data_IF_102960803662
#
_entry.id   IF_102960803662
#
_cell.length_a   1.000
_cell.length_b   1.000
_cell.length_c   1.000
_cell.angle_alpha   90.00
_cell.angle_beta   90.00
_cell.angle_gamma   90.00
#
_symmetry.space_group_name_H-M   'P 1'
#
loop_
_entity.id
_entity.type
_entity.pdbx_description
1 polymer ?
#
# COMPACT_ATOMS: atom_id res chain seq x y z
N UNK A 1 36.66 -50.40 -19.14
CA UNK A 1 37.44 -50.94 -20.32
C UNK A 1 37.76 -49.39 -20.75
N UNK A 2 38.63 -48.96 -21.21
CA UNK A 2 39.06 -48.00 -22.02
C UNK A 2 38.37 -47.26 -22.45
N UNK A 3 38.63 -45.46 -21.96
CA UNK A 3 39.55 -44.42 -22.76
C UNK A 3 39.74 -44.18 -24.39
N UNK A 4 39.19 -43.00 -24.45
CA UNK A 4 40.42 -42.26 -25.37
C UNK A 4 39.51 -40.86 -25.87
N UNK A 5 39.94 -40.13 -25.19
CA UNK A 5 40.79 -38.65 -25.73
C UNK A 5 40.75 -38.19 -27.04
N UNK A 6 40.35 -37.09 -27.19
CA UNK A 6 41.84 -35.77 -27.50
C UNK A 6 40.68 -34.69 -28.74
N UNK A 7 40.96 -33.98 -28.77
CA UNK A 7 41.18 -32.76 -29.90
C UNK A 7 40.50 -31.44 -29.19
N UNK A 8 41.79 -31.10 -28.71
CA UNK A 8 42.37 -29.38 -28.24
C UNK A 8 41.92 -28.58 -29.54
N UNK A 9 41.38 -27.19 -29.52
CA UNK A 9 41.02 -25.65 -30.74
C UNK A 9 40.68 -25.25 -29.35
N UNK A 10 42.26 -24.46 -29.09
CA UNK A 10 42.36 -22.53 -28.91
C UNK A 10 42.26 -21.16 -30.07
N UNK A 11 40.97 -20.94 -29.91
CA UNK A 11 41.15 -19.43 -30.18
C UNK A 11 40.87 -18.70 -29.57
N UNK A 12 41.86 -17.66 -29.02
CA UNK A 12 42.34 -16.53 -28.38
C UNK A 12 41.10 -15.74 -28.89
N UNK A 13 40.29 -14.58 -28.31
CA UNK A 13 39.56 -13.35 -28.82
C UNK A 13 39.86 -12.47 -27.32
N UNK A 14 40.42 -11.55 -27.23
CA UNK A 14 40.40 -10.32 -26.17
C UNK A 14 39.58 -9.14 -26.98
N UNK A 15 38.39 -9.44 -25.97
CA UNK A 15 37.56 -8.17 -26.27
C UNK A 15 37.95 -7.10 -24.84
N UNK A 16 38.40 -5.87 -25.46
CA UNK A 16 39.19 -5.28 -23.91
C UNK A 16 37.54 -4.32 -23.88
N UNK A 17 37.33 -4.29 -22.56
CA UNK A 17 36.20 -3.49 -22.23
C UNK A 17 37.12 -2.50 -21.51
N UNK A 18 36.80 -1.15 -22.39
CA UNK A 18 36.88 0.09 -21.99
C UNK A 18 36.08 0.42 -20.20
N UNK A 19 36.94 0.81 -19.44
CA UNK A 19 36.51 1.37 -18.03
C UNK A 19 35.84 2.51 -18.52
N UNK A 20 34.51 3.05 -18.26
CA UNK A 20 34.66 4.43 -18.37
C UNK A 20 35.02 4.84 -16.95
N UNK A 21 35.51 5.92 -17.01
CA UNK A 21 35.97 6.31 -15.81
C UNK A 21 34.45 7.33 -15.03
N UNK A 22 33.94 7.64 -14.00
CA UNK A 22 33.09 8.68 -13.47
C UNK A 22 33.41 10.07 -13.40
N UNK A 23 32.92 10.89 -14.30
CA UNK A 23 33.27 12.31 -13.97
C UNK A 23 32.12 13.25 -13.34
N UNK A 24 32.75 13.48 -12.13
CA UNK A 24 31.50 14.57 -11.45
C UNK A 24 30.42 14.68 -11.09
N UNK A 25 30.76 14.57 -9.57
CA UNK A 25 29.41 15.05 -9.52
C UNK A 25 29.18 16.37 -9.10
N UNK A 26 28.39 17.64 -9.64
CA UNK A 26 27.96 18.95 -9.23
C UNK A 26 27.09 19.50 -9.71
N UNK A 27 25.94 19.11 -9.42
CA UNK A 27 25.02 20.66 -9.43
C UNK A 27 23.82 20.47 -8.07
N UNK A 28 24.25 20.68 -6.99
CA UNK A 28 22.99 21.48 -6.36
C UNK A 28 22.16 22.21 -6.92
N UNK A 29 20.75 21.06 -7.40
CA UNK A 29 19.84 22.04 -7.39
C UNK A 29 18.57 22.60 -5.79
N UNK A 30 19.31 23.92 -6.50
CA UNK A 30 18.46 24.55 -5.36
C UNK A 30 16.74 24.60 -5.17
N UNK A 31 16.31 24.16 -4.14
CA UNK A 31 15.04 23.57 -4.02
C UNK A 31 14.08 25.26 -3.94
N UNK A 32 13.60 25.52 -5.04
CA UNK A 32 12.23 26.57 -4.97
C UNK A 32 11.32 26.02 -4.12
N UNK A 33 10.58 26.84 -2.94
CA UNK A 33 9.87 27.15 -1.92
C UNK A 33 8.60 27.45 -3.10
N UNK A 34 8.07 26.64 -3.87
CA UNK A 34 6.82 27.63 -4.04
C UNK A 34 5.58 27.29 -2.72
N UNK A 35 5.86 29.35 -2.21
CA UNK A 35 5.24 29.31 -1.11
C UNK A 35 4.07 29.84 -1.45
N UNK A 36 3.23 29.48 -1.58
CA UNK A 36 1.15 29.47 -1.91
C UNK A 36 1.03 30.80 -1.18
N UNK A 37 1.19 31.64 -2.01
CA UNK A 37 0.23 33.20 -2.00
C UNK A 37 -1.10 32.83 -2.80
N UNK A 38 -2.21 32.69 -1.87
CA UNK A 38 -3.53 32.99 -2.74
C UNK A 38 -3.35 34.41 -3.60
N UNK A 39 -3.65 34.46 -4.48
CA UNK A 39 -4.35 35.31 -5.34
C UNK A 39 -5.18 35.35 -6.96
N UNK A 40 -5.88 35.57 -7.14
CA UNK A 40 -6.61 36.10 -8.62
C UNK A 40 -5.81 34.76 -9.76
N UNK A 41 -7.24 35.01 -10.40
CA UNK A 41 -7.48 34.14 -11.71
C UNK A 41 -6.32 34.15 -13.17
N UNK A 42 -5.79 33.39 -13.36
CA UNK A 42 -5.53 33.51 -14.72
C UNK A 42 -5.43 32.07 -15.15
N UNK A 43 -6.30 31.89 -16.20
CA UNK A 43 -6.21 31.04 -17.21
C UNK A 43 -5.66 30.90 -18.10
N UNK A 44 -4.27 30.21 -17.45
CA UNK A 44 -3.04 29.54 -18.77
C UNK A 44 -3.36 28.41 -18.89
N UNK A 45 -3.63 28.66 -20.09
CA UNK A 45 -4.30 27.38 -21.18
C UNK A 45 -2.92 26.80 -21.81
N UNK A 46 -1.61 26.46 -21.34
CA UNK A 46 -0.27 26.22 -22.11
C UNK A 46 0.64 25.70 -21.09
N UNK A 47 -0.01 24.92 -19.52
CA UNK A 47 0.86 24.02 -19.27
C UNK A 47 0.79 22.42 -19.84
N UNK A 48 2.03 22.10 -20.33
CA UNK A 48 2.41 20.97 -20.65
C UNK A 48 1.84 19.57 -19.66
N UNK A 49 1.34 18.74 -20.13
CA UNK A 49 0.92 17.72 -19.34
C UNK A 49 1.89 17.19 -18.49
N UNK A 50 2.00 17.26 -17.16
CA UNK A 50 1.85 16.82 -16.22
C UNK A 50 2.90 15.26 -16.09
N UNK A 51 4.12 14.84 -16.24
CA UNK A 51 4.04 13.37 -16.19
C UNK A 51 3.74 12.76 -15.27
N UNK A 52 2.81 11.68 -15.41
CA UNK A 52 2.54 11.00 -14.73
C UNK A 52 3.66 10.55 -13.38
N UNK A 53 2.86 10.27 -11.97
CA UNK A 53 3.59 9.53 -10.87
C UNK A 53 3.77 7.93 -11.48
N UNK A 54 5.18 7.98 -10.57
CA UNK A 54 5.85 6.47 -10.66
C UNK A 54 4.71 5.40 -10.48
N UNK A 55 3.63 5.58 -9.81
CA UNK A 55 2.71 4.71 -9.20
C UNK A 55 1.46 4.68 -9.68
N UNK A 56 1.26 5.63 -10.91
CA UNK A 56 0.69 5.81 -12.12
C UNK A 56 0.55 5.38 -13.06
N UNK A 57 2.18 5.09 -13.57
CA UNK A 57 2.36 4.15 -14.75
C UNK A 57 1.83 3.00 -14.86
N UNK A 58 1.70 2.27 -16.19
CA UNK A 58 0.91 1.37 -16.57
C UNK A 58 1.68 0.30 -15.92
N UNK A 59 1.26 -1.20 -15.83
CA UNK A 59 1.95 -1.99 -15.50
C UNK A 59 2.61 -3.23 -16.76
N UNK A 60 4.15 -2.72 -16.24
CA UNK A 60 5.14 -3.77 -17.16
C UNK A 60 5.25 -5.03 -17.10
N UNK A 61 5.23 -5.73 -18.41
CA UNK A 61 5.45 -6.88 -18.32
C UNK A 61 6.57 -7.86 -18.14
N UNK A 62 8.07 -6.56 -17.61
CA UNK A 62 9.12 -7.39 -17.50
C UNK A 62 9.18 -7.45 -16.40
N UNK A 63 10.10 -8.50 -16.16
CA UNK A 63 10.59 -9.02 -14.77
C UNK A 63 12.23 -8.50 -14.75
N UNK A 64 11.90 -7.75 -13.25
CA UNK A 64 13.45 -7.21 -13.65
C UNK A 64 14.12 -8.15 -11.28
N UNK A 65 14.92 -8.00 -11.64
CA UNK A 65 15.71 -8.78 -10.78
C UNK A 65 16.45 -7.17 -10.69
N UNK A 66 15.80 -6.92 -8.64
CA UNK A 66 15.97 -5.85 -7.91
C UNK A 66 17.20 -5.82 -6.66
N UNK A 67 17.09 -7.12 -6.20
CA UNK A 67 18.11 -7.84 -5.63
C UNK A 67 18.45 -9.10 -6.19
N UNK A 68 19.85 -9.55 -5.36
CA UNK A 68 19.86 -10.84 -5.52
C UNK A 68 18.84 -12.21 -4.67
N UNK A 69 17.83 -12.59 -6.12
CA UNK A 69 17.22 -13.74 -6.16
C UNK A 69 16.03 -12.71 -5.33
N UNK A 70 15.83 -11.82 -5.51
CA UNK A 70 14.26 -10.63 -5.47
C UNK A 70 14.32 -10.12 -6.86
N UNK A 71 13.28 -10.81 -7.50
CA UNK A 71 12.24 -10.31 -8.77
C UNK A 71 11.26 -9.41 -8.73
N UNK A 72 11.00 -8.47 -9.20
CA UNK A 72 9.98 -7.91 -9.72
C UNK A 72 9.14 -7.95 -10.73
N UNK A 73 7.67 -7.73 -10.55
CA UNK A 73 7.27 -7.92 -11.76
C UNK A 73 5.54 -7.00 -11.11
N UNK A 74 4.54 -6.62 -12.21
CA UNK A 74 3.90 -5.56 -11.71
C UNK A 74 2.44 -6.40 -12.36
N UNK A 75 1.74 -6.34 -11.63
CA UNK A 75 0.29 -6.29 -12.09
C UNK A 75 -0.65 -5.12 -12.60
N UNK A 76 -1.49 -5.04 -13.70
CA UNK A 76 -2.19 -4.34 -13.28
C UNK A 76 -3.43 -4.32 -12.71
N UNK A 77 -3.53 -2.63 -12.28
CA UNK A 77 -4.73 -2.12 -11.44
C UNK A 77 -5.44 -1.63 -11.84
N UNK A 78 -6.37 -1.10 -11.66
CA UNK A 78 -7.61 0.08 -12.20
C UNK A 78 -8.27 0.75 -11.12
N UNK A 79 -7.48 1.49 -10.25
CA UNK A 79 -7.71 2.10 -9.01
C UNK A 79 -7.11 3.40 -9.46
N UNK A 80 -8.06 4.30 -8.90
CA UNK A 80 -7.92 6.10 -8.97
C UNK A 80 -6.64 6.50 -8.19
N UNK A 81 -5.53 6.91 -9.55
CA UNK A 81 -4.25 7.24 -9.02
C UNK A 81 -2.83 5.91 -8.84
N UNK A 82 -3.40 4.81 -9.07
CA UNK A 82 -2.49 3.63 -9.52
C UNK A 82 -2.63 2.95 -10.60
N UNK A 83 -1.86 2.96 -11.71
CA UNK A 83 -1.47 1.88 -12.60
C UNK A 83 -1.43 0.56 -12.81
N UNK A 84 -0.43 -0.12 -11.07
CA UNK A 84 0.25 -1.36 -11.03
C UNK A 84 0.16 -1.29 -9.77
N UNK A 85 0.50 -3.17 -8.88
CA UNK A 85 0.98 -3.09 -8.22
C UNK A 85 1.80 -3.93 -8.32
N UNK A 86 3.35 -3.96 -7.41
CA UNK A 86 4.25 -4.59 -7.36
C UNK A 86 4.05 -5.96 -6.87
N UNK A 87 4.75 -7.33 -7.57
CA UNK A 87 4.69 -8.08 -7.40
C UNK A 87 6.02 -8.83 -7.02
N UNK A 88 6.30 -9.01 -5.70
CA UNK A 88 7.71 -9.40 -6.00
C UNK A 88 7.72 -10.86 -5.57
N UNK A 89 8.67 -11.68 -6.51
CA UNK A 89 9.10 -13.07 -6.18
C UNK A 89 10.63 -13.32 -5.42
N UNK A 90 10.33 -13.77 -4.57
CA UNK A 90 11.79 -14.24 -3.71
C UNK A 90 12.41 -15.83 -3.79
N UNK A 91 13.43 -16.06 -4.86
CA UNK A 91 13.89 -17.05 -4.87
C UNK A 91 14.33 -18.31 -4.16
N UNK A 92 14.01 -19.17 -3.16
CA UNK A 92 15.01 -19.91 -2.81
C UNK A 92 14.60 -21.13 -2.90
N UNK A 93 15.45 -22.18 -2.04
CA UNK A 93 15.28 -23.92 -2.56
C UNK A 93 14.28 -24.46 -2.48
N UNK A 94 13.23 -23.92 -2.37
CA UNK A 94 11.81 -25.23 -2.13
C UNK A 94 11.16 -24.19 -3.27
N UNK A 95 11.40 -23.13 -3.99
CA UNK A 95 10.65 -23.01 -4.63
C UNK A 95 10.77 -21.10 -5.03
N UNK A 96 9.65 -20.62 -4.61
CA UNK A 96 9.60 -19.26 -4.57
C UNK A 96 8.47 -18.46 -2.88
N UNK A 97 8.82 -17.62 -3.05
CA UNK A 97 7.93 -16.39 -1.85
C UNK A 97 7.22 -15.63 -3.12
N UNK A 98 6.02 -15.13 -2.81
CA UNK A 98 5.38 -13.93 -3.69
C UNK A 98 4.82 -12.92 -2.25
N UNK A 99 5.42 -11.58 -2.87
CA UNK A 99 4.85 -10.55 -2.16
C UNK A 99 3.07 -9.85 -2.81
N UNK A 100 2.27 -9.56 -2.33
CA UNK A 100 1.53 -8.55 -2.91
C UNK A 100 1.04 -9.51 -4.22
N UNK A 101 0.15 -10.59 -4.09
CA UNK A 101 -0.17 -10.99 -5.52
C UNK A 101 -1.58 -10.30 -6.19
N UNK A 102 -1.66 -9.08 -6.14
CA UNK A 102 -2.83 -8.66 -6.98
C UNK A 102 -3.92 -8.44 -6.63
N UNK A 103 -4.95 -7.77 -7.07
CA UNK A 103 -6.38 -7.79 -7.27
C UNK A 103 -7.20 -9.59 -7.39
N UNK A 104 -8.02 -9.77 -6.52
CA UNK A 104 -8.84 -10.30 -6.45
C UNK A 104 -9.40 -10.40 -7.92
N UNK A 105 -9.66 -12.02 -8.54
CA UNK A 105 -9.93 -12.10 -9.86
C UNK A 105 -9.19 -12.87 -10.77
N UNK A 106 -10.16 -13.21 -11.96
CA UNK A 106 -9.68 -14.35 -12.92
C UNK A 106 -8.75 -13.41 -13.78
N UNK A 107 -8.66 -11.96 -14.21
CA UNK A 107 -7.90 -11.13 -15.25
C UNK A 107 -7.12 -10.99 -14.29
N UNK A 108 -6.87 -10.39 -13.35
CA UNK A 108 -5.87 -10.49 -12.06
C UNK A 108 -5.00 -11.52 -11.76
N UNK A 109 -5.66 -12.72 -11.93
CA UNK A 109 -5.20 -14.06 -11.86
C UNK A 109 -3.99 -14.34 -12.58
N UNK A 110 -4.73 -14.34 -13.73
CA UNK A 110 -4.08 -14.03 -15.30
C UNK A 110 -2.83 -13.77 -15.61
N UNK A 111 -2.93 -12.48 -15.03
CA UNK A 111 -1.44 -11.34 -15.32
C UNK A 111 -0.66 -12.00 -13.98
N UNK A 112 -1.15 -12.74 -13.03
CA UNK A 112 0.20 -13.22 -11.69
C UNK A 112 0.72 -14.52 -12.48
N UNK A 113 -0.60 -15.23 -13.21
CA UNK A 113 0.20 -16.32 -13.73
C UNK A 113 1.27 -16.31 -14.72
N UNK A 114 1.02 -15.06 -16.13
CA UNK A 114 1.98 -14.83 -16.85
C UNK A 114 3.19 -14.15 -16.34
N UNK A 115 3.07 -13.27 -15.48
CA UNK A 115 4.21 -12.90 -14.47
C UNK A 115 5.23 -14.18 -14.09
N UNK A 116 4.53 -15.09 -13.14
CA UNK A 116 5.05 -16.10 -12.72
C UNK A 116 6.08 -16.77 -13.95
N UNK A 117 5.05 -17.07 -14.94
CA UNK A 117 5.66 -17.43 -15.95
C UNK A 117 7.10 -16.90 -17.01
N UNK A 118 6.86 -15.95 -16.83
CA UNK A 118 7.97 -14.80 -17.15
C UNK A 118 9.10 -15.04 -16.16
N UNK A 119 8.61 -15.27 -15.01
CA UNK A 119 9.90 -15.04 -13.73
C UNK A 119 10.56 -16.83 -14.25
N UNK A 120 10.12 -17.43 -14.95
CA UNK A 120 10.59 -19.06 -15.08
C UNK A 120 9.78 -20.17 -14.03
N UNK A 121 8.55 -19.43 -13.29
CA UNK A 121 7.97 -20.41 -12.42
C UNK A 121 6.80 -20.42 -12.94
N UNK A 122 5.93 -21.74 -11.87
CA UNK A 122 4.44 -22.00 -12.35
C UNK A 122 3.85 -21.58 -10.72
N UNK A 123 2.50 -21.96 -10.96
CA UNK A 123 1.77 -21.36 -9.39
C UNK A 123 2.56 -23.03 -8.57
N UNK A 124 2.57 -23.76 -8.87
CA UNK A 124 2.81 -24.62 -8.07
C UNK A 124 4.41 -24.91 -6.90
N UNK A 125 5.40 -24.17 -7.94
CA UNK A 125 6.23 -23.42 -7.08
C UNK A 125 6.15 -22.48 -6.17
N UNK A 126 4.94 -21.68 -5.52
CA UNK A 126 4.98 -20.72 -4.62
C UNK A 126 4.61 -21.48 -3.24
N UNK A 127 5.80 -21.60 -2.59
CA UNK A 127 5.06 -22.00 -1.12
C UNK A 127 4.73 -20.96 0.17
N UNK A 128 5.25 -19.55 -0.42
CA UNK A 128 4.59 -18.86 0.72
C UNK A 128 4.23 -17.55 -0.49
N UNK A 129 2.63 -16.76 0.50
CA UNK A 129 2.63 -15.72 -0.06
C UNK A 129 2.55 -14.74 0.99
N UNK A 130 3.30 -13.80 0.94
CA UNK A 130 3.52 -12.28 2.52
C UNK A 130 2.69 -11.34 1.62
N UNK A 131 1.61 -11.02 2.53
CA UNK A 131 0.61 -10.20 2.12
C UNK A 131 0.76 -8.61 2.99
N UNK A 132 1.53 -7.72 2.21
CA UNK A 132 2.05 -6.53 3.61
C UNK A 132 0.71 -6.03 4.32
N UNK A 133 -0.46 -5.81 3.52
CA UNK A 133 -1.97 -5.55 4.10
C UNK A 133 -3.15 -5.44 3.44
N UNK A 134 -4.15 -5.16 4.59
CA UNK A 134 -5.63 -5.58 4.17
C UNK A 134 -5.81 -4.99 2.67
N UNK A 135 -5.64 -4.02 1.93
CA UNK A 135 -5.92 -3.98 0.52
C UNK A 135 -6.16 -4.77 -0.19
N UNK A 136 -7.18 -5.02 -1.04
CA UNK A 136 -7.77 -6.09 -2.20
C UNK A 136 -6.52 -5.98 -3.15
N UNK A 137 -5.48 -5.14 -3.56
CA UNK A 137 -4.80 -5.39 -4.54
C UNK A 137 -3.37 -5.20 -3.62
N UNK A 138 -3.42 -5.87 -2.43
CA UNK A 138 -2.14 -6.60 -2.42
C UNK A 138 -2.29 -8.15 -1.94
N UNK A 139 -3.85 -8.68 -1.35
CA UNK A 139 -4.18 -10.17 -0.60
C UNK A 139 -4.80 -11.14 -1.57
N UNK A 140 -5.23 -10.39 -3.06
CA UNK A 140 -6.38 -10.72 -3.90
C UNK A 140 -5.89 -12.27 -4.43
N UNK A 141 -5.07 -12.29 -4.79
CA UNK A 141 -4.57 -13.68 -5.13
C UNK A 141 -4.10 -14.34 -3.90
N UNK A 142 -4.09 -14.18 -2.85
CA UNK A 142 -3.04 -15.07 -1.83
C UNK A 142 -4.12 -16.74 -1.58
N UNK A 143 -5.54 -16.39 -1.37
CA UNK A 143 -6.67 -17.65 -1.03
C UNK A 143 -6.32 -18.58 -2.56
N UNK A 144 -6.19 -18.00 -3.21
CA UNK A 144 -5.94 -18.50 -4.80
C UNK A 144 -4.48 -19.19 -4.40
N UNK A 145 -3.38 -19.37 -4.30
CA UNK A 145 -2.06 -19.50 -4.12
C UNK A 145 -2.54 -20.50 -2.96
N UNK A 146 -2.88 -20.44 -1.87
CA UNK A 146 -2.97 -21.09 -0.74
C UNK A 146 -3.69 -22.88 -1.17
N UNK A 147 -4.63 -22.37 -2.00
CA UNK A 147 -5.74 -23.28 -2.46
C UNK A 147 -5.05 -24.49 -3.47
N UNK A 148 -4.65 -23.99 -4.92
CA UNK A 148 -3.89 -24.22 -5.62
C UNK A 148 -2.67 -24.86 -5.71
N UNK A 149 -1.48 -24.35 -4.43
CA UNK A 149 0.03 -24.16 -4.28
C UNK A 149 -0.11 -24.67 -2.94
N UNK A 150 -0.81 -24.67 -2.34
CA UNK A 150 -0.77 -25.21 -0.98
C UNK A 150 0.31 -24.15 0.18
N UNK A 151 0.69 -23.14 -0.61
CA UNK A 151 1.01 -21.69 0.42
C UNK A 151 0.89 -21.38 1.45
N UNK A 152 1.80 -20.71 2.06
CA UNK A 152 1.61 -20.61 3.85
C UNK A 152 1.27 -19.07 3.30
N UNK A 153 0.02 -18.52 3.73
CA UNK A 153 0.43 -17.40 3.94
C UNK A 153 0.14 -16.47 5.07
N UNK A 154 1.42 -15.80 5.15
CA UNK A 154 2.05 -14.40 5.81
C UNK A 154 1.52 -13.39 5.95
N UNK A 155 1.09 -12.87 7.10
CA UNK A 155 0.79 -11.37 7.56
C UNK A 155 0.81 -11.03 8.70
N UNK A 156 0.80 -9.46 8.79
CA UNK A 156 0.97 -9.46 10.97
C UNK A 156 -0.40 -9.99 11.35
N UNK A 157 0.05 -10.13 12.46
CA UNK A 157 -1.14 -10.79 13.41
C UNK A 157 -2.54 -9.86 13.20
N UNK A 158 -2.62 -8.73 13.39
CA UNK A 158 -3.33 -7.61 13.31
C UNK A 158 -4.33 -8.13 11.89
N UNK A 159 -3.96 -8.46 11.23
CA UNK A 159 -4.47 -8.65 9.74
C UNK A 159 -5.91 -8.72 9.64
N UNK A 160 -6.74 -7.94 9.44
CA UNK A 160 -8.09 -8.09 8.69
C UNK A 160 -8.63 -7.23 7.82
N UNK A 161 -9.44 -7.60 7.16
CA UNK A 161 -10.26 -7.23 5.90
C UNK A 161 -11.41 -6.10 6.35
N UNK A 162 -11.70 -5.57 5.92
CA UNK A 162 -13.53 -5.00 5.66
C UNK A 162 -14.73 -5.66 5.52
N UNK A 163 -14.05 -7.00 5.33
CA UNK A 163 -15.45 -8.05 5.11
C UNK A 163 -15.31 -9.26 6.65
N UNK A 164 -13.67 -8.62 7.64
CA UNK A 164 -14.35 -9.43 8.27
C UNK A 164 -15.39 -8.91 9.99
N UNK A 165 -15.78 -9.80 10.42
CA UNK A 165 -17.30 -9.44 10.69
C UNK A 165 -17.39 -9.61 12.30
N UNK A 166 -15.82 -9.82 12.81
CA UNK A 166 -15.80 -9.85 14.12
C UNK A 166 -15.84 -8.63 14.84
N UNK A 167 -15.74 -7.53 14.12
CA UNK A 167 -15.95 -5.82 14.73
C UNK A 167 -16.94 -5.47 14.39
N UNK A 168 -17.93 -6.30 14.02
CA UNK A 168 -19.41 -5.71 14.07
C UNK A 168 -20.26 -6.59 15.59
N UNK A 169 -19.79 -6.99 16.01
CA UNK A 169 -20.47 -7.92 17.35
C UNK A 169 -20.40 -6.99 18.28
N UNK A 170 -20.88 -5.94 18.26
CA UNK A 170 -21.28 -4.97 19.46
C UNK A 170 -22.95 -5.22 19.90
N UNK A 171 -23.32 -6.35 19.13
CA UNK A 171 -25.00 -6.71 19.78
C UNK A 171 -24.99 -7.87 19.63
N UNK A 172 -25.17 -8.47 21.03
CA UNK A 172 -25.99 -9.88 21.57
C UNK A 172 -26.23 -11.00 20.85
N UNK A 173 -26.83 -10.30 19.60
CA UNK A 173 -27.75 -11.02 18.66
C UNK A 173 -27.27 -11.71 17.33
N UNK A 174 -25.50 -11.37 17.21
CA UNK A 174 -24.84 -11.68 15.77
C UNK A 174 -24.61 -12.85 15.64
N UNK A 175 -25.32 -13.70 14.83
CA UNK A 175 -25.50 -14.88 13.96
C UNK A 175 -23.95 -14.89 13.39
N UNK A 176 -23.26 -16.03 13.93
CA UNK A 176 -21.88 -15.86 13.55
C UNK A 176 -21.78 -16.44 11.45
N UNK A 177 -21.83 -15.21 11.17
CA UNK A 177 -21.86 -15.07 9.60
C UNK A 177 -20.21 -15.66 8.92
N UNK A 178 -20.79 -16.68 8.14
CA UNK A 178 -20.06 -17.29 7.21
C UNK A 178 -19.60 -16.67 6.09
N UNK A 179 -18.14 -15.94 6.75
CA UNK A 179 -17.47 -14.98 5.48
C UNK A 179 -17.41 -15.63 4.30
N UNK A 180 -17.16 -17.89 3.64
CA UNK A 180 -17.66 -18.17 2.84
C UNK A 180 -18.82 -17.98 1.98
N UNK A 181 -19.85 -18.19 2.96
CA UNK A 181 -21.22 -17.14 1.82
C UNK A 181 -21.01 -16.33 1.34
N UNK A 182 -21.89 -16.02 -0.05
CA UNK A 182 -21.91 -15.43 -0.90
C UNK A 182 -22.90 -14.30 -0.33
N UNK A 183 -24.23 -14.42 0.40
CA UNK A 183 -24.87 -13.83 0.98
C UNK A 183 -24.72 -13.08 2.17
N UNK A 184 -23.62 -13.81 3.17
CA UNK A 184 -23.47 -12.88 4.43
C UNK A 184 -22.43 -11.87 4.01
N UNK A 185 -21.50 -12.53 3.17
CA UNK A 185 -20.87 -11.13 2.85
C UNK A 185 -21.24 -9.58 2.16
N UNK A 186 -22.35 -10.27 1.42
CA UNK A 186 -23.42 -9.24 0.53
C UNK A 186 -24.48 -8.54 1.98
N UNK A 187 -24.47 -9.49 2.77
CA UNK A 187 -25.67 -8.72 4.05
C UNK A 187 -24.35 -7.66 4.93
N UNK A 188 -23.16 -8.16 4.99
CA UNK A 188 -21.86 -7.31 5.92
C UNK A 188 -21.64 -6.51 5.03
N UNK A 189 -21.36 -6.12 3.82
CA UNK A 189 -21.10 -5.24 2.96
C UNK A 189 -22.21 -3.81 3.09
N UNK A 190 -23.80 -4.11 2.44
CA UNK A 190 -25.04 -3.25 2.94
C UNK A 190 -25.15 -3.16 4.37
N UNK A 191 -24.60 -3.24 5.34
CA UNK A 191 -24.98 -2.94 6.64
C UNK A 191 -23.66 -2.17 6.88
N UNK A 192 -22.79 -2.45 6.04
CA UNK A 192 -20.93 -1.78 6.31
C UNK A 192 -21.65 -0.22 5.75
N UNK A 193 -21.91 -0.35 4.51
CA UNK A 193 -22.24 0.99 3.96
C UNK A 193 -23.61 1.34 4.53
N UNK A 194 -24.45 0.71 5.08
CA UNK A 194 -25.70 1.86 5.88
C UNK A 194 -25.13 2.47 7.02
N UNK A 195 -23.59 2.65 7.20
CA UNK A 195 -23.25 3.16 8.49
C UNK A 195 -23.28 4.56 8.16
N UNK A 196 -23.61 5.63 8.84
CA UNK A 196 -22.63 6.72 8.71
C UNK A 196 -21.25 6.93 8.39
N UNK A 197 -20.68 7.55 8.14
CA UNK A 197 -19.15 8.23 8.24
C UNK A 197 -19.11 8.34 9.73
N UNK A 198 -18.10 7.98 10.37
CA UNK A 198 -17.35 8.88 11.32
C UNK A 198 -17.70 10.30 11.81
N UNK A 199 -17.10 10.73 10.67
CA UNK A 199 -17.67 12.34 10.84
C UNK A 199 -19.19 13.05 10.21
N UNK A 200 -19.84 11.77 10.30
CA UNK A 200 -21.38 12.06 10.09
C UNK A 200 -21.47 12.14 8.44
N UNK A 201 -23.44 12.30 8.29
CA UNK A 201 -23.37 11.80 6.89
C UNK A 201 -23.55 10.64 6.01
N UNK A 202 -23.88 10.23 4.75
CA UNK A 202 -23.86 9.10 4.16
C UNK A 202 -22.66 8.63 3.60
N UNK A 203 -22.03 6.85 4.08
CA UNK A 203 -20.82 6.55 3.54
C UNK A 203 -21.15 6.39 1.70
N UNK A 204 -20.56 6.83 1.00
CA UNK A 204 -20.28 6.39 -0.86
C UNK A 204 -20.61 4.65 -0.69
N UNK A 205 -21.78 4.29 -1.34
CA UNK A 205 -21.33 2.97 -1.38
C UNK A 205 -20.81 2.62 -2.82
N UNK A 206 -20.32 1.24 -3.25
CA UNK A 206 -19.43 1.06 -4.01
C UNK A 206 -20.29 1.28 -5.41
N UNK A 207 -19.69 1.45 -6.56
CA UNK A 207 -20.50 1.61 -7.82
C UNK A 207 -21.37 0.64 -7.88
N UNK A 208 -22.62 0.84 -8.83
CA UNK A 208 -23.52 -0.36 -9.33
C UNK A 208 -22.83 -1.40 -9.77
N UNK A 209 -21.65 -0.96 -10.80
CA UNK A 209 -20.92 -2.44 -11.27
C UNK A 209 -20.33 -3.05 -10.60
N UNK A 210 -19.42 -2.27 -9.67
CA UNK A 210 -18.83 -3.08 -8.34
C UNK A 210 -19.90 -4.17 -7.72
N UNK A 211 -20.78 -4.19 -7.36
CA UNK A 211 -21.99 -4.49 -6.96
C UNK A 211 -22.42 -5.88 -7.64
N UNK A 212 -22.49 -5.18 -8.77
CA UNK A 212 -23.05 -6.61 -9.88
C UNK A 212 -21.71 -7.40 -9.90
N UNK A 213 -20.70 -7.06 -9.73
CA UNK A 213 -19.63 -7.90 -10.47
C UNK A 213 -19.28 -8.69 -8.33
N UNK A 214 -19.75 -8.07 -7.34
CA UNK A 214 -20.07 -8.60 -6.34
C UNK A 214 -21.00 -9.74 -5.98
N UNK A 215 -21.93 -9.79 -6.69
CA UNK A 215 -23.33 -10.64 -6.89
C UNK A 215 -22.85 -11.69 -7.76
N UNK A 216 -21.80 -11.32 -8.59
CA UNK A 216 -21.80 -13.09 -9.92
C UNK A 216 -20.83 -13.24 -9.10
N UNK A 217 -19.82 -13.37 -7.91
CA UNK A 217 -18.36 -13.92 -7.97
C UNK A 217 -19.20 -15.14 -6.66
N UNK A 218 -19.00 -16.38 -7.30
CA UNK A 218 -19.13 -17.40 -6.84
C UNK A 218 -18.76 -18.24 -5.51
N UNK A 219 -17.88 -16.74 -4.40
CA UNK A 219 -17.49 -17.69 -3.49
C UNK A 219 -16.14 -18.59 -3.55
N UNK A 220 -15.76 -18.91 -4.70
CA UNK A 220 -14.66 -19.60 -4.95
C UNK A 220 -13.54 -19.22 -4.01
N UNK A 221 -11.78 -19.41 -4.55
CA UNK A 221 -10.92 -19.06 -3.86
C UNK A 221 -10.31 -17.74 -4.61
N UNK A 222 -10.86 -17.61 -6.27
CA UNK A 222 -10.21 -17.18 -6.72
C UNK A 222 -11.91 -15.62 -7.01
N UNK A 223 -12.57 -16.17 -6.20
CA UNK A 223 -13.58 -14.49 -5.82
C UNK A 223 -12.88 -13.24 -5.49
N UNK A 224 -13.60 -12.22 -5.83
CA UNK A 224 -13.00 -10.75 -4.90
C UNK A 224 -13.56 -10.78 -3.48
N UNK A 225 -13.35 -11.80 -2.94
CA UNK A 225 -14.00 -11.81 -1.56
C UNK A 225 -13.61 -12.86 -1.11
N UNK A 226 -12.59 -13.61 -1.40
CA UNK A 226 -12.10 -14.54 -0.89
C UNK A 226 -10.58 -14.26 0.52
N UNK A 227 -11.35 -13.75 1.44
CA UNK A 227 -10.65 -12.92 2.65
C UNK A 227 -9.02 -13.89 3.02
N UNK A 228 -7.49 -13.34 2.72
CA UNK A 228 -7.18 -14.12 3.05
C UNK A 228 -7.34 -14.78 4.91
N UNK A 229 -7.04 -16.04 5.62
CA UNK A 229 -6.79 -16.38 6.61
C UNK A 229 -5.34 -16.34 7.08
N UNK A 230 -4.44 -15.40 7.78
CA UNK A 230 -2.79 -16.08 8.12
C UNK A 230 -2.62 -17.40 8.44
N UNK A 231 -2.09 -18.51 7.89
CA UNK A 231 -1.71 -19.82 8.28
C UNK A 231 -0.62 -19.04 8.96
N UNK A 232 0.57 -17.99 8.87
CA UNK A 232 1.67 -18.03 9.95
C UNK A 232 1.57 -16.37 9.91
N UNK A 233 0.94 -15.74 10.55
CA UNK A 233 0.76 -14.82 11.68
C UNK A 233 2.01 -14.11 12.05
N UNK A 234 2.62 -13.05 11.76
CA UNK A 234 3.89 -12.65 12.07
C UNK A 234 3.98 -11.36 13.29
N UNK A 235 4.21 -10.94 14.54
CA UNK A 235 4.44 -9.83 15.35
C UNK A 235 5.48 -9.23 14.79
N UNK A 236 5.46 -7.89 15.26
CA UNK A 236 6.79 -7.09 15.48
C UNK A 236 8.10 -7.43 15.78
N UNK A 237 9.26 -7.28 15.39
CA UNK A 237 10.17 -7.92 15.07
C UNK A 237 10.86 -9.55 15.11
N UNK A 238 9.59 -10.29 14.69
CA UNK A 238 9.78 -11.53 14.80
C UNK A 238 10.55 -12.16 13.40
N UNK A 239 11.33 -12.73 13.07
CA UNK A 239 12.42 -13.42 12.04
C UNK A 239 11.43 -14.32 11.08
N UNK A 240 11.63 -14.23 9.70
CA UNK A 240 10.95 -15.36 8.89
C UNK A 240 12.16 -15.34 7.91
N UNK A 241 12.03 -16.60 7.27
CA UNK A 241 13.29 -17.29 6.26
C UNK A 241 12.33 -17.31 4.67
N UNK A 242 12.96 -16.66 4.16
CA UNK A 242 12.32 -16.45 2.86
C UNK A 242 13.78 -15.82 1.74
N UNK A 243 13.52 -16.65 0.44
CA UNK A 243 14.60 -15.68 -0.41
C UNK A 243 16.19 -16.27 0.05
N UNK A 244 16.36 -16.87 1.09
CA UNK A 244 17.74 -17.77 1.92
C UNK A 244 17.64 -16.39 2.18
N UNK A 245 17.07 -15.91 3.13
CA UNK A 245 17.36 -14.67 3.52
C UNK A 245 16.59 -14.72 5.24
N UNK A 246 17.25 -13.85 6.23
CA UNK A 246 16.27 -13.85 7.20
C UNK A 246 15.84 -12.32 7.28
N UNK A 247 14.23 -12.15 7.07
CA UNK A 247 13.62 -10.61 7.36
C UNK A 247 13.10 -10.65 8.54
N UNK A 248 13.46 -9.56 9.04
CA UNK A 248 12.56 -9.03 10.30
C UNK A 248 11.18 -8.13 9.84
N UNK A 249 10.16 -8.50 10.60
CA UNK A 249 8.80 -8.33 10.46
C UNK A 249 9.07 -6.97 11.12
N UNK A 250 8.40 -5.46 10.38
CA UNK A 250 7.98 -4.49 11.08
C UNK A 250 6.73 -4.25 10.92
N UNK A 251 6.12 -4.13 12.00
CA UNK A 251 4.79 -3.15 12.28
C UNK A 251 4.60 -2.43 12.38
N UNK A 252 3.71 -1.49 10.82
CA UNK A 252 4.03 0.00 10.87
C UNK A 252 2.68 0.75 10.16
N UNK A 253 1.75 0.08 11.46
CA UNK A 253 0.78 0.93 11.20
C UNK A 253 0.29 2.25 10.77
N UNK A 254 -0.66 2.74 10.59
CA UNK A 254 -1.22 4.33 10.07
C UNK A 254 -1.92 4.02 8.60
N UNK A 255 -1.49 4.15 7.21
CA UNK A 255 -1.85 3.34 5.87
C UNK A 255 -3.33 2.80 6.44
N UNK A 256 -2.99 1.18 7.08
CA UNK A 256 -3.93 0.52 7.26
C UNK A 256 -3.31 -0.07 8.95
N UNK A 257 -3.82 -0.61 9.72
CA UNK A 257 -3.27 -1.23 11.32
C UNK A 257 -2.78 -2.17 11.00
N UNK A 258 -2.70 -3.48 9.90
CA UNK A 258 -2.17 -4.41 9.69
C UNK A 258 -1.41 -4.45 9.14
N UNK A 259 -0.48 -2.72 8.77
CA UNK A 259 0.27 -2.68 7.63
C UNK A 259 1.69 -3.49 8.20
N UNK A 260 2.64 -4.48 7.74
CA UNK A 260 3.58 -5.23 7.35
C UNK A 260 4.77 -4.85 6.68
N UNK A 261 5.87 -4.09 6.90
CA UNK A 261 7.09 -3.87 6.54
C UNK A 261 7.99 -5.64 6.77
N UNK A 262 8.65 -5.92 5.76
CA UNK A 262 10.17 -6.73 6.10
C UNK A 262 11.31 -6.20 5.68
N UNK A 263 12.01 -6.42 6.56
CA UNK A 263 13.60 -5.82 6.50
C UNK A 263 15.03 -6.91 7.08
N UNK A 264 15.24 -6.81 5.13
CA UNK A 264 16.33 -7.99 5.53
C UNK A 264 18.24 -7.14 6.14
N UNK A 265 18.18 -7.20 7.41
CA UNK A 265 19.16 -6.64 7.29
C UNK A 265 20.66 -7.13 6.64
N UNK A 266 21.09 -7.98 6.56
CA UNK A 266 22.19 -8.25 5.57
C UNK A 266 22.72 -7.98 4.53
N UNK A 267 21.20 -7.52 3.75
CA UNK A 267 21.74 -7.20 2.92
C UNK A 267 21.19 -5.43 2.33
N UNK A 268 20.22 -5.01 3.22
CA UNK A 268 19.87 -3.77 3.42
C UNK A 268 18.51 -3.22 2.46
N UNK A 269 18.12 -4.36 2.69
CA UNK A 269 16.81 -4.30 1.81
C UNK A 269 15.32 -4.50 2.63
N UNK A 270 14.41 -3.39 1.88
CA UNK A 270 13.44 -3.26 3.23
C UNK A 270 11.66 -3.45 1.79
N UNK A 271 11.06 -4.14 2.53
CA UNK A 271 9.78 -4.44 1.87
C UNK A 271 9.37 -3.27 2.05
N UNK A 272 8.76 -2.73 1.69
CA UNK A 272 8.03 -1.03 2.03
C UNK A 272 6.29 -1.39 2.00
N UNK A 273 5.72 -2.13 1.00
CA UNK A 273 4.61 -2.38 0.77
C UNK A 273 4.12 -0.75 0.69
N UNK A 274 3.34 -0.31 1.29
CA UNK A 274 2.16 1.18 0.94
C UNK A 274 2.38 2.37 2.06
N UNK A 275 3.43 1.42 3.17
CA UNK A 275 3.93 2.64 4.00
C UNK A 275 4.74 3.82 3.61
N UNK A 276 5.91 3.39 2.57
CA UNK A 276 6.70 4.71 2.11
C UNK A 276 6.74 4.02 0.27
N UNK A 277 5.92 4.95 -0.12
CA UNK A 277 6.00 4.90 -1.67
C UNK A 277 6.81 5.66 -2.10
N UNK A 278 7.72 5.82 -3.18
CA UNK A 278 8.52 6.94 -4.14
C UNK A 278 7.93 8.27 -4.05
N UNK A 279 7.03 8.28 -4.81
CA UNK A 279 6.78 9.79 -5.02
C UNK A 279 4.76 9.94 -4.50
N UNK A 280 3.91 9.07 -4.33
CA UNK A 280 3.06 9.46 -3.12
C UNK A 280 3.04 9.69 -1.80
N UNK A 281 2.24 10.13 -1.18
CA UNK A 281 1.85 10.10 -0.14
C UNK A 281 0.32 9.21 0.22
N UNK A 282 0.89 7.66 1.09
CA UNK A 282 -0.17 6.44 1.28
C UNK A 282 -1.56 7.28 2.08
N UNK A 283 -2.82 6.79 1.69
CA UNK A 283 -3.48 7.56 2.15
C UNK A 283 -4.02 7.36 3.86
N UNK A 284 -3.81 7.67 4.57
CA UNK A 284 -4.83 7.51 5.85
C UNK A 284 -5.76 8.02 6.11
N UNK A 285 -6.51 6.93 6.77
CA UNK A 285 -7.69 6.50 6.49
C UNK A 285 -8.80 7.03 7.92
N UNK A 286 -9.32 8.26 7.39
CA UNK A 286 -10.17 8.22 8.69
C UNK A 286 -11.34 7.23 9.42
N UNK A 287 -11.44 6.48 8.72
CA UNK A 287 -11.98 5.17 8.63
C UNK A 287 -11.64 3.86 9.69
N UNK A 288 -10.74 4.26 9.89
CA UNK A 288 -9.86 3.09 10.70
C UNK A 288 -10.31 3.20 12.38
N UNK A 289 -10.24 2.00 12.34
CA UNK A 289 -10.80 2.16 13.83
C UNK A 289 -9.67 2.52 15.32
N UNK A 290 -8.95 3.22 15.01
CA UNK A 290 -7.92 3.99 15.66
C UNK A 290 -7.79 4.83 15.78
N UNK A 291 -8.39 5.66 17.02
CA UNK A 291 -8.31 7.20 17.57
C UNK A 291 -7.34 8.19 17.11
N UNK A 292 -6.32 7.68 16.14
CA UNK A 292 -5.05 8.69 16.14
C UNK A 292 -4.68 8.21 14.49
N UNK A 293 -5.03 7.20 13.73
CA UNK A 293 -4.14 6.81 12.55
C UNK A 293 -2.75 7.28 12.25
N UNK A 294 -2.92 8.72 11.90
CA UNK A 294 -1.86 9.32 11.80
C UNK A 294 -0.60 9.70 12.38
N UNK A 295 -0.93 9.66 13.63
CA UNK A 295 0.28 9.60 14.80
C UNK A 295 0.75 8.19 14.88
N UNK A 296 -0.27 7.05 14.69
CA UNK A 296 0.69 5.63 14.26
C UNK A 296 1.45 5.64 13.17
N UNK A 297 1.19 6.21 12.01
CA UNK A 297 1.60 6.59 11.13
C UNK A 297 3.28 7.64 11.02
N UNK A 298 2.97 8.35 11.08
CA UNK A 298 4.38 9.22 12.00
C UNK A 298 5.29 7.99 12.92
N UNK A 299 4.92 7.87 13.88
CA UNK A 299 5.49 6.50 14.46
C UNK A 299 6.60 5.70 13.90
N UNK A 300 5.55 5.28 12.50
CA UNK A 300 6.07 4.06 12.61
C UNK A 300 6.91 4.66 10.87
N UNK A 301 6.37 5.66 10.09
CA UNK A 301 7.56 6.45 9.45
C UNK A 301 8.88 6.87 10.38
N UNK A 302 8.96 7.50 11.25
CA UNK A 302 10.27 7.60 12.16
C UNK A 302 11.22 6.39 12.20
N UNK A 303 10.95 4.90 13.10
CA UNK A 303 11.20 4.32 13.01
C UNK A 303 12.25 3.48 11.19
N UNK A 304 11.13 3.65 10.06
CA UNK A 304 11.38 3.74 8.89
C UNK A 304 12.81 3.72 8.87
N UNK A 305 13.08 5.36 9.46
CA UNK A 305 13.98 6.62 8.88
C UNK A 305 15.28 5.99 9.79
N UNK A 306 15.08 5.19 10.91
CA UNK A 306 15.97 4.97 11.59
C UNK A 306 16.24 3.54 11.21
N UNK A 307 15.97 2.78 9.84
CA UNK A 307 16.72 1.69 9.91
C UNK A 307 18.18 1.76 9.28
N UNK A 308 18.63 1.28 9.74
CA UNK A 308 20.11 1.10 9.47
C UNK A 308 20.45 0.59 8.11
N UNK A 309 21.29 1.19 6.99
CA UNK A 309 22.46 0.62 6.05
C UNK A 309 21.27 -0.07 5.06
N UNK A 310 20.29 0.63 4.74
CA UNK A 310 19.07 0.61 4.02
C UNK A 310 20.04 0.44 2.05
N UNK A 311 19.98 -0.64 1.36
CA UNK A 311 20.80 -0.25 0.13
C UNK A 311 19.44 0.12 -0.52
N UNK A 312 18.45 -0.72 -0.74
CA UNK A 312 17.04 -0.61 -1.21
C UNK A 312 15.89 -0.54 -0.95
N UNK A 313 14.58 -0.38 -0.85
CA UNK A 313 13.28 0.26 -0.33
C UNK A 313 12.83 -0.15 -1.82
N UNK A 314 12.04 -1.42 -2.05
CA UNK A 314 11.31 -2.09 -2.47
C UNK A 314 9.53 -1.78 -2.15
N UNK A 315 8.61 -0.80 -2.92
CA UNK A 315 7.58 -0.54 -2.50
C UNK A 315 6.34 -1.44 -3.78
N UNK A 316 5.37 -1.19 -2.53
CA UNK A 316 3.89 -2.03 -3.81
C UNK A 316 3.70 -0.66 -4.63
N UNK A 317 3.91 0.19 -5.37
CA UNK A 317 3.44 0.78 -6.48
C UNK A 317 4.58 1.60 -6.53
N UNK A 318 5.01 2.03 -7.80
CA UNK A 318 6.07 2.82 -8.03
C UNK A 318 7.54 2.30 -8.49
N UNK A 319 8.53 2.95 -8.66
CA UNK A 319 10.24 1.92 -8.45
C UNK A 319 10.51 1.81 -7.20
N UNK A 320 11.82 0.79 -7.31
CA UNK A 320 12.43 0.48 -6.09
C UNK A 320 12.77 1.63 -6.07
N UNK A 321 13.97 2.42 -5.05
CA UNK A 321 14.22 3.54 -4.77
C UNK A 321 15.68 3.53 -3.27
N UNK A 322 16.53 4.38 -3.17
CA UNK A 322 17.55 3.98 -1.99
C UNK A 322 17.58 4.83 -0.75
N UNK A 323 16.80 5.97 -0.80
CA UNK A 323 16.85 7.13 0.26
C UNK A 323 15.70 6.73 0.93
N UNK A 324 15.28 5.60 1.73
CA UNK A 324 14.23 5.56 2.44
C UNK A 324 14.24 6.37 3.77
N UNK A 325 15.39 7.19 4.24
CA UNK A 325 15.01 7.92 5.49
C UNK A 325 14.95 8.95 4.68
N UNK A 326 15.33 9.84 3.86
CA UNK A 326 14.65 11.38 3.20
C UNK A 326 13.63 11.06 2.79
N UNK A 327 12.93 9.67 2.09
CA UNK A 327 11.34 9.66 1.45
C UNK A 327 10.60 9.57 2.89
N UNK A 328 10.47 8.52 4.17
CA UNK A 328 9.45 8.71 5.43
C UNK A 328 9.90 10.24 5.85
N UNK A 329 11.01 11.07 5.99
CA UNK A 329 10.95 12.23 6.51
C UNK A 329 10.29 13.52 5.54
N UNK A 330 10.08 12.83 4.37
CA UNK A 330 9.71 13.97 3.59
C UNK A 330 7.89 13.62 3.51
N UNK A 331 7.64 12.18 3.73
CA UNK A 331 6.09 12.16 4.19
C UNK A 331 5.95 12.51 5.39
N UNK A 332 6.54 12.32 5.92
CA UNK A 332 6.14 13.41 7.21
C UNK A 332 6.29 14.92 7.67
N UNK A 333 7.19 15.66 6.96
CA UNK A 333 6.86 17.18 6.83
C UNK A 333 5.49 17.44 5.94
N UNK A 334 5.30 16.55 5.09
CA UNK A 334 3.75 16.73 3.66
C UNK A 334 2.71 16.99 4.86
N UNK A 335 2.54 15.46 5.86
CA UNK A 335 1.36 15.65 6.54
C UNK A 335 1.87 17.02 7.97
N UNK A 336 2.48 17.03 8.11
CA UNK A 336 2.58 18.08 9.39
C UNK A 336 2.32 19.68 8.77
N UNK A 337 2.95 19.86 7.02
CA UNK A 337 2.25 20.78 6.22
C UNK A 337 0.95 20.94 6.11
N UNK A 338 0.30 19.97 6.12
CA UNK A 338 -1.31 19.67 6.20
C UNK A 338 -2.09 19.80 7.46
N UNK A 339 -1.44 19.76 8.17
CA UNK A 339 -1.73 19.92 9.38
C UNK A 339 -1.77 21.71 9.84
N UNK A 340 -0.78 22.39 9.64
CA UNK A 340 -0.39 23.97 9.67
C UNK A 340 -1.42 24.57 8.72
N UNK A 341 -1.87 23.84 7.45
CA UNK A 341 -3.24 24.36 6.68
C UNK A 341 -4.51 24.42 7.40
N UNK A 342 -4.92 23.25 8.21
CA UNK A 342 -5.71 23.37 8.90
C UNK A 342 -5.39 24.37 10.05
N UNK A 343 -4.90 24.32 10.62
CA UNK A 343 -4.43 25.30 11.57
C UNK A 343 -4.57 26.90 11.64
N UNK A 344 -4.19 27.32 10.62
CA UNK A 344 -4.44 28.20 9.79
C UNK A 344 -5.67 28.79 9.40
N UNK A 345 -6.53 27.81 8.72
CA UNK A 345 -7.76 27.35 8.54
C UNK A 345 -8.89 28.00 9.63
N UNK A 346 -8.43 27.45 11.01
CA UNK A 346 -9.39 27.52 11.94
C UNK A 346 -10.24 28.75 12.27
N UNK A 347 -9.55 30.06 11.70
CA UNK A 347 -9.98 31.27 12.85
C UNK A 347 -10.90 31.83 11.88
N UNK A 348 -11.25 31.09 10.23
CA UNK A 348 -11.93 31.69 9.28
C UNK A 348 -12.99 30.87 9.32
N UNK A 349 -13.29 29.23 9.54
CA UNK A 349 -13.49 28.19 10.29
C UNK A 349 -14.45 27.61 11.51
N UNK A 350 -14.47 28.58 12.39
CA UNK A 350 -14.43 28.41 13.86
C UNK A 350 -15.13 27.05 14.14
N UNK A 351 -16.24 26.97 13.69
CA UNK A 351 -17.43 25.56 13.93
C UNK A 351 -17.04 24.58 12.77
N UNK A 352 -16.15 24.21 11.98
CA UNK A 352 -16.00 23.90 10.65
C UNK A 352 -16.14 22.16 10.61
N UNK A 353 -16.67 21.90 9.68
CA UNK A 353 -17.22 20.29 9.51
C UNK A 353 -15.80 19.96 8.67
N UNK A 354 -15.83 18.95 8.18
CA UNK A 354 -14.97 18.11 8.28
C UNK A 354 -14.89 18.34 6.31
N UNK A 355 -15.95 18.51 5.39
CA UNK A 355 -16.10 19.14 4.40
C UNK A 355 -15.34 20.40 3.76
N UNK A 356 -15.92 21.44 4.89
CA UNK A 356 -15.25 22.57 4.77
C UNK A 356 -13.86 22.69 5.04
N UNK A 357 -13.15 22.25 6.29
CA UNK A 357 -11.83 21.62 6.28
C UNK A 357 -10.94 20.76 5.13
N UNK A 358 -11.82 19.62 4.33
CA UNK A 358 -11.42 19.28 3.37
C UNK A 358 -10.87 20.49 1.86
N UNK A 359 -12.10 21.09 1.57
CA UNK A 359 -12.02 22.56 0.39
C UNK A 359 -10.55 23.10 0.83
N UNK A 360 -10.11 23.53 1.92
CA UNK A 360 -8.62 24.06 2.25
C UNK A 360 -8.21 23.02 1.42
N UNK A 361 -8.05 21.80 2.26
CA UNK A 361 -6.73 21.03 1.75
C UNK A 361 -6.82 20.26 0.76
N UNK A 362 -7.86 20.19 -0.02
CA UNK A 362 -7.93 19.74 -1.50
C UNK A 362 -8.36 20.43 -2.51
N UNK A 363 -7.87 20.30 -3.98
CA UNK A 363 -8.16 21.05 -4.69
C UNK A 363 -9.78 20.83 -5.45
N UNK A 364 -10.66 21.13 -5.56
CA UNK A 364 -12.23 20.59 -6.11
C UNK A 364 -11.86 19.49 -6.89
N UNK A 365 -11.13 19.13 -7.73
CA UNK A 365 -11.03 18.04 -8.24
C UNK A 365 -10.57 17.07 -7.88
N UNK A 366 -10.10 17.26 -6.74
CA UNK A 366 -10.05 15.59 -5.64
C UNK A 366 -10.73 15.70 -4.40
N UNK A 367 -11.78 16.63 -4.63
CA UNK A 367 -13.21 16.46 -3.14
C UNK A 367 -13.91 15.18 -3.84
N UNK A 368 -14.54 14.54 -2.30
CA UNK A 368 -14.61 12.88 -2.53
C UNK A 368 -14.34 12.68 -1.29
N UNK A 369 -14.86 11.13 -1.15
CA UNK A 369 -14.89 10.73 0.27
C UNK A 369 -13.57 10.31 1.02
N UNK A 370 -12.69 10.05 -0.09
CA UNK A 370 -11.19 9.88 -0.05
C UNK A 370 -10.83 11.17 0.92
N UNK A 371 -10.94 12.40 0.44
CA UNK A 371 -10.27 13.79 0.67
C UNK A 371 -10.96 14.11 2.51
N UNK A 372 -12.18 13.40 2.40
CA UNK A 372 -12.95 13.47 3.89
C UNK A 372 -12.65 12.98 4.74
N UNK A 373 -11.96 11.47 4.45
CA UNK A 373 -11.73 10.49 5.40
C UNK A 373 -10.49 11.07 5.54
N UNK A 374 -9.28 11.55 4.41
CA UNK A 374 -8.01 11.84 5.31
C UNK A 374 -7.97 13.22 5.84
N UNK A 375 -8.89 13.81 5.68
CA UNK A 375 -8.65 15.38 6.32
C UNK A 375 -9.59 15.01 8.01
N UNK A 376 -10.59 14.08 8.02
CA UNK A 376 -10.79 13.61 9.31
C UNK A 376 -10.01 12.76 9.93
N UNK A 377 -8.99 12.16 9.49
CA UNK A 377 -8.01 11.45 10.11
C UNK A 377 -6.79 13.05 10.88
N UNK A 378 -6.39 13.95 9.74
CA UNK A 378 -5.77 15.06 9.90
C UNK A 378 -6.41 15.47 11.49
N UNK A 379 -8.02 16.22 11.44
CA UNK A 379 -8.63 17.09 12.71
C UNK A 379 -8.86 16.02 13.60
N UNK A 380 -8.71 15.05 13.49
CA UNK A 380 -8.69 13.95 14.70
C UNK A 380 -7.57 14.21 15.71
N UNK A 381 -6.58 13.96 14.66
CA UNK A 381 -5.04 14.38 15.12
C UNK A 381 -4.90 15.43 15.82
N UNK A 382 -5.41 16.21 15.32
CA UNK A 382 -5.11 17.66 15.96
C UNK A 382 -6.32 17.65 17.37
N UNK A 383 -7.19 16.94 17.47
CA UNK A 383 -8.21 16.75 18.66
C UNK A 383 -7.57 16.17 19.49
N UNK A 384 -6.49 15.35 19.29
CA UNK A 384 -6.11 14.30 20.32
C UNK A 384 -4.58 14.77 20.71
N UNK A 385 -4.44 15.18 20.34
CA UNK A 385 -3.14 16.52 20.78
C UNK A 385 -3.99 18.00 21.49
N UNK A 386 -5.14 17.73 21.87
CA UNK A 386 -5.66 18.96 22.35
C UNK A 386 -5.85 20.34 21.35
N UNK A 387 -5.69 20.69 20.26
CA UNK A 387 -5.27 21.41 19.73
C UNK A 387 -7.29 21.93 19.16
N UNK A 388 -8.08 21.17 19.00
CA UNK A 388 -9.26 20.99 18.76
C UNK A 388 -10.55 20.23 19.16
N UNK A 389 -11.70 20.75 19.31
CA UNK A 389 -12.81 19.81 19.91
C UNK A 389 -13.76 19.48 18.98
N UNK A 390 -13.87 18.46 19.18
CA UNK A 390 -15.18 17.73 18.35
C UNK A 390 -16.49 17.97 18.60
N UNK A 391 -17.40 18.31 18.76
CA UNK A 391 -18.78 18.01 18.48
C UNK A 391 -19.87 17.77 17.53
N UNK A 392 -20.87 17.36 17.79
CA UNK A 392 -21.57 16.77 16.73
C UNK A 392 -23.07 17.92 16.38
N UNK A 393 -23.34 18.46 15.34
CA UNK A 393 -24.81 19.08 15.39
C UNK A 393 -25.26 18.23 14.33
N UNK A 394 -26.48 18.11 13.76
CA UNK A 394 -27.14 17.11 13.35
C UNK A 394 -26.79 16.17 12.81
N UNK A 395 -25.79 15.49 13.51
CA UNK A 395 -25.24 14.01 13.32
C UNK A 395 -23.61 13.93 12.12
N UNK A 396 -23.60 15.38 12.43
CA UNK A 396 -22.17 15.72 11.18
C UNK A 396 -21.36 16.26 12.41
N UNK A 397 -19.90 16.01 12.56
CA UNK A 397 -19.01 16.70 13.26
C UNK A 397 -18.30 18.03 13.11
N UNK A 398 -18.07 18.82 13.88
CA UNK A 398 -17.79 20.02 13.64
C UNK A 398 -16.76 19.99 14.45
N UNK A 399 -15.39 20.86 14.23
CA UNK A 399 -14.41 21.25 15.22
C UNK A 399 -14.29 22.98 15.63
N UNK A 400 -14.11 23.07 16.40
CA UNK A 400 -13.56 24.34 17.51
C UNK A 400 -12.48 24.23 17.75
N UNK A 401 -11.12 25.21 17.92
CA UNK A 401 -10.44 25.61 18.91
C UNK A 401 -10.66 25.49 20.15
N UNK A 402 -9.28 24.83 20.85
CA UNK A 402 -9.94 25.05 22.11
C UNK A 402 -9.47 26.68 22.62
N UNK A 403 -10.57 26.79 23.77
CA UNK A 403 -10.40 28.07 24.19
C UNK A 403 -9.05 28.59 25.07
#
# INVERSE_FOLDING_TARGET
MRLTRLGSGSMTGRATTEVATPAEAGTFMQHQHDHHAAHSGNTDESAAPRKPKQEQEDASTEVTEVAPGILRTQLPISMPGLGHVNCYVLEDERGIAVVDPGLPGEDSWGHLVDRLARAGYVVDDVHTVVVTHSHPDHFGGAMRLHHEAAAEIVTHESFRTIFDTSDLDDHEDSEELDVNSADDRNAAMERYFAKPSPWGGRRAGPSPEFMERMRKADGSAGSIFATPRPTQPLVDGQTIKLARREWVAMHTPGHTYDHLCLYDPEFGVVLTGDHVLPSITPHISGMAPEADPLDLFFGSLRRMAEIPDVTIALPAHGHPFRDLRGRAEHIIEHHEERLDVIRDAVPDLPNGTVAAFMRVLFRERSWGEMAESETYAHLEHLRERGELVRHFDEGMAHYTPVG
#
